data_IF_597962016395
#
_entry.id   IF_597962016395
#
_cell.length_a   1.000
_cell.length_b   1.000
_cell.length_c   1.000
_cell.angle_alpha   90.00
_cell.angle_beta   90.00
_cell.angle_gamma   90.00
#
_symmetry.space_group_name_H-M   'P 1'
#
loop_
_entity.id
_entity.type
_entity.pdbx_description
1 polymer ?
#
# COMPACT_ATOMS: atom_id res chain seq x y z
N UNK A 1 7.13 10.04 -0.68
CA UNK A 1 5.69 10.08 -1.04
C UNK A 1 5.27 11.58 0.44
N UNK A 2 5.48 11.66 1.56
CA UNK A 2 5.31 12.67 2.25
C UNK A 2 6.22 13.99 1.40
N UNK A 3 7.30 13.68 1.15
CA UNK A 3 7.77 15.28 0.63
C UNK A 3 7.23 15.47 -0.63
N UNK A 4 7.10 14.69 -1.71
CA UNK A 4 6.76 14.71 -2.89
C UNK A 4 5.10 15.71 -3.23
N UNK A 5 4.10 14.83 -1.60
CA UNK A 5 2.98 15.48 -1.77
C UNK A 5 2.99 17.04 -0.90
N UNK A 6 3.75 17.08 0.00
CA UNK A 6 4.44 18.52 0.62
C UNK A 6 5.00 19.46 -0.83
N UNK A 7 5.32 19.05 -1.63
CA UNK A 7 5.44 20.02 -3.23
C UNK A 7 4.35 20.21 -3.85
N UNK A 8 3.67 19.85 -3.76
CA UNK A 8 2.28 19.15 -4.29
C UNK A 8 2.10 18.55 -5.43
N UNK A 9 2.92 17.69 -5.84
CA UNK A 9 2.37 16.46 -6.48
C UNK A 9 0.81 15.41 -5.83
N UNK A 10 0.31 15.05 -6.73
CA UNK A 10 -0.55 14.14 -6.42
C UNK A 10 -0.39 12.78 -5.95
N UNK A 11 0.06 12.31 -4.80
CA UNK A 11 0.40 11.01 -4.47
C UNK A 11 -0.28 10.03 -4.09
N UNK A 12 -0.11 8.62 -4.86
CA UNK A 12 -1.02 7.63 -4.24
C UNK A 12 0.11 6.71 -3.78
N UNK A 13 -0.02 5.97 -2.69
CA UNK A 13 0.75 5.04 -2.11
C UNK A 13 0.37 3.97 -1.68
N UNK A 14 0.68 2.82 -1.91
CA UNK A 14 0.94 1.62 -1.65
C UNK A 14 1.95 1.19 -0.56
N UNK A 15 1.55 0.11 0.26
CA UNK A 15 3.04 -0.55 0.89
C UNK A 15 3.34 -1.53 1.35
N UNK A 16 4.05 -2.05 2.13
CA UNK A 16 3.92 -3.45 2.70
C UNK A 16 4.19 -3.30 4.62
N UNK A 17 3.98 -4.00 5.13
CA UNK A 17 4.35 -4.43 6.29
C UNK A 17 5.72 -4.97 6.24
N UNK A 18 6.36 -4.95 7.76
CA UNK A 18 7.60 -5.61 7.92
C UNK A 18 7.64 -6.87 7.72
N UNK A 19 8.65 -7.29 7.12
CA UNK A 19 8.83 -8.71 6.87
C UNK A 19 9.76 -9.78 6.76
N UNK A 20 11.19 -8.81 6.82
CA UNK A 20 12.61 -8.99 6.87
C UNK A 20 13.06 -7.82 7.60
N UNK A 21 12.91 -6.52 7.43
CA UNK A 21 13.16 -5.42 8.31
C UNK A 21 12.33 -5.30 9.44
N UNK A 22 12.88 -4.41 10.64
CA UNK A 22 12.46 -3.65 11.71
C UNK A 22 11.40 -2.79 11.61
N UNK A 23 10.88 -2.43 10.63
CA UNK A 23 9.69 -2.00 10.27
C UNK A 23 9.78 -1.43 8.58
N UNK A 24 8.27 -1.65 8.81
CA UNK A 24 7.68 -2.00 6.92
C UNK A 24 7.07 0.11 6.61
N UNK A 25 6.95 0.07 5.51
CA UNK A 25 6.23 1.36 5.19
C UNK A 25 4.76 1.37 6.16
N UNK A 26 3.33 0.18 5.88
CA UNK A 26 2.78 0.28 6.56
C UNK A 26 2.72 0.16 7.91
N UNK A 27 3.33 -0.45 8.89
CA UNK A 27 4.04 -0.15 9.95
C UNK A 27 4.59 1.52 10.61
N UNK A 28 5.38 1.69 10.07
CA UNK A 28 5.84 3.35 10.09
C UNK A 28 4.37 4.06 10.24
N UNK A 29 3.42 4.38 9.11
CA UNK A 29 2.80 5.12 8.54
C UNK A 29 1.28 4.97 9.66
N UNK A 30 1.31 3.45 10.67
CA UNK A 30 0.27 3.06 11.59
C UNK A 30 0.53 3.66 12.60
N UNK A 31 2.13 3.75 13.03
CA UNK A 31 2.53 4.38 14.09
C UNK A 31 2.57 6.11 14.23
N UNK A 32 2.10 6.64 12.87
CA UNK A 32 2.40 8.26 12.81
C UNK A 32 0.41 8.32 12.55
N UNK A 33 -0.51 7.25 12.75
CA UNK A 33 -1.53 7.33 13.02
C UNK A 33 -2.18 7.96 11.58
N UNK A 34 -1.76 7.55 10.63
CA UNK A 34 -1.52 7.87 8.78
C UNK A 34 -3.35 6.84 8.49
N UNK A 35 -4.03 7.73 8.14
CA UNK A 35 -5.56 7.37 7.57
C UNK A 35 -5.15 6.35 6.34
N UNK A 36 -5.67 5.05 6.48
CA UNK A 36 -5.91 4.17 5.29
C UNK A 36 -6.60 3.58 5.06
N UNK A 37 -6.93 4.14 3.52
CA UNK A 37 -7.98 3.73 2.35
C UNK A 37 -8.23 2.31 2.16
N UNK A 38 -9.58 2.00 2.37
CA UNK A 38 -10.28 0.77 2.44
C UNK A 38 -11.34 0.32 1.16
N UNK A 39 -11.26 1.54 0.50
CA UNK A 39 -11.78 1.68 -0.79
C UNK A 39 -11.03 2.72 -1.43
N UNK A 40 -11.55 2.33 -2.95
CA UNK A 40 -11.12 3.64 -4.15
C UNK A 40 -11.87 4.67 -4.04
N UNK A 41 -13.07 4.90 -3.72
CA UNK A 41 -14.02 6.25 -2.93
C UNK A 41 -13.42 6.56 -1.59
N UNK A 42 -12.29 5.93 -0.59
CA UNK A 42 -12.10 6.97 0.43
C UNK A 42 -10.74 7.11 -0.39
N UNK A 43 -9.89 6.58 -0.64
CA UNK A 43 -8.55 6.83 -1.35
C UNK A 43 -9.09 7.98 -2.30
N UNK A 44 -9.82 8.14 -3.22
CA UNK A 44 -10.24 9.31 -3.99
C UNK A 44 -10.33 10.38 -3.10
N UNK A 45 -11.07 10.59 -1.99
CA UNK A 45 -11.45 11.73 -1.00
C UNK A 45 -10.23 11.46 0.16
N UNK A 46 -9.18 10.96 -0.05
CA UNK A 46 -7.67 11.26 0.92
C UNK A 46 -7.57 12.12 -0.01
N UNK A 47 -6.99 11.26 -1.37
CA UNK A 47 -5.92 12.28 -2.43
C UNK A 47 -6.74 13.69 -2.74
N UNK A 48 -7.87 14.20 -2.62
CA UNK A 48 -8.40 15.32 -3.31
C UNK A 48 -8.35 16.01 -1.94
N UNK A 49 -8.52 15.76 -0.63
CA UNK A 49 -8.56 16.60 0.63
C UNK A 49 -7.00 16.49 0.78
N UNK A 50 -6.04 15.40 1.00
CA UNK A 50 -4.58 15.24 1.43
C UNK A 50 -3.33 16.27 0.28
N UNK A 51 -3.72 15.35 -1.02
CA UNK A 51 -2.73 15.80 -1.90
C UNK A 51 -2.35 14.24 -2.16
N UNK A 52 -2.41 13.47 -0.72
CA UNK A 52 -1.92 12.11 -0.71
C UNK A 52 -2.91 11.40 -0.50
N UNK A 53 -1.95 10.04 -0.70
CA UNK A 53 -3.51 8.71 -0.51
C UNK A 53 -2.52 7.57 0.56
N UNK A 54 -3.31 6.33 1.07
CA UNK A 54 -2.29 5.27 1.41
C UNK A 54 -3.65 4.48 1.22
N UNK A 55 -3.06 3.41 0.40
CA UNK A 55 -4.13 2.32 0.58
C UNK A 55 -3.64 1.20 0.53
N UNK A 56 -4.73 0.65 1.51
CA UNK A 56 -5.33 -0.84 1.88
C UNK A 56 -4.82 -1.85 0.64
N UNK A 57 -5.02 -3.39 1.30
CA UNK A 57 -5.04 -4.32 0.40
C UNK A 57 -6.07 -4.28 -0.59
N UNK A 58 -6.90 -3.72 -1.07
CA UNK A 58 -8.34 -3.49 -1.45
C UNK A 58 -7.55 -3.32 -3.44
N UNK A 59 -6.52 -2.67 -3.58
CA UNK A 59 -6.31 -2.24 -4.96
C UNK A 59 -5.26 -3.06 -5.51
N UNK A 60 -5.01 -4.82 -5.01
CA UNK A 60 -4.70 -5.54 -5.06
C UNK A 60 -5.42 -6.79 -5.80
N UNK A 61 -5.75 -6.89 -7.04
CA UNK A 61 -7.05 -8.38 -7.70
C UNK A 61 -6.66 -9.47 -6.24
N UNK A 62 -7.44 -10.39 -6.45
CA UNK A 62 -7.78 -11.34 -5.69
C UNK A 62 -7.09 -12.25 -6.26
N UNK A 63 -7.40 -12.55 -7.48
CA UNK A 63 -6.68 -13.34 -8.42
C UNK A 63 -4.96 -13.43 -8.50
N UNK A 64 -4.43 -12.38 -7.72
CA UNK A 64 -3.21 -12.43 -7.48
C UNK A 64 -2.74 -13.53 -6.67
N UNK A 65 -3.33 -12.70 -5.36
CA UNK A 65 -3.35 -13.63 -4.08
C UNK A 65 -3.70 -15.34 -4.46
N UNK A 66 -4.64 -15.81 -4.85
CA UNK A 66 -4.64 -16.79 -5.75
C UNK A 66 -3.76 -17.78 -6.50
N UNK A 67 -3.12 -17.08 -7.05
CA UNK A 67 -2.66 -17.40 -7.95
C UNK A 67 -0.44 -17.49 -7.56
N UNK A 68 -0.15 -16.68 -6.40
CA UNK A 68 0.25 -16.62 -5.34
C UNK A 68 0.89 -18.17 -4.12
N UNK A 69 -1.11 -18.77 -4.16
CA UNK A 69 -0.88 -19.80 -3.22
C UNK A 69 -1.41 -21.44 -4.44
N UNK A 70 -1.44 -21.14 -5.51
CA UNK A 70 -1.84 -22.15 -6.71
C UNK A 70 -0.73 -22.32 -7.70
N UNK A 71 -0.15 -21.66 -7.83
CA UNK A 71 0.34 -21.85 -9.71
C UNK A 71 2.46 -21.65 -8.98
N UNK A 72 2.89 -20.80 -7.72
CA UNK A 72 3.78 -20.97 -7.41
C UNK A 72 3.95 -21.29 -5.69
N UNK A 73 4.06 -22.09 -5.10
CA UNK A 73 4.12 -22.63 -3.95
C UNK A 73 5.20 -21.17 -3.49
N UNK A 74 4.93 -19.84 -2.90
CA UNK A 74 6.04 -18.54 -2.57
C UNK A 74 5.16 -18.48 -1.85
N UNK A 75 6.26 -18.18 -0.67
CA UNK A 75 5.47 -17.18 0.44
C UNK A 75 4.97 -15.56 -0.04
N UNK A 76 3.96 -15.10 0.08
CA UNK A 76 3.46 -13.81 -0.20
C UNK A 76 4.13 -12.94 0.36
N UNK A 77 5.38 -13.01 0.86
CA UNK A 77 6.92 -11.94 1.12
C UNK A 77 7.13 -11.88 -0.31
N UNK A 78 7.02 -12.93 -1.30
CA UNK A 78 8.28 -12.62 -2.96
C UNK A 78 7.17 -11.98 -3.72
N UNK A 79 5.87 -12.53 -3.52
CA UNK A 79 4.92 -12.18 -4.35
C UNK A 79 4.64 -10.23 -4.31
N UNK A 80 4.50 -9.94 -2.85
CA UNK A 80 4.48 -8.56 -2.60
C UNK A 80 5.17 -7.90 -3.13
N UNK A 81 6.37 -8.16 -3.52
CA UNK A 81 7.25 -7.32 -4.73
C UNK A 81 7.02 -6.86 -5.90
N UNK A 82 6.30 -8.20 -6.03
CA UNK A 82 5.93 -7.69 -7.70
C UNK A 82 4.63 -6.69 -7.65
N UNK A 83 3.96 -6.61 -6.64
CA UNK A 83 2.64 -5.77 -6.76
C UNK A 83 2.88 -4.52 -6.53
N UNK A 84 4.21 -4.24 -5.45
CA UNK A 84 4.41 -2.96 -5.17
C UNK A 84 5.07 -2.23 -6.01
N UNK A 85 5.94 -2.44 -7.03
CA UNK A 85 6.74 -1.95 -8.34
C UNK A 85 5.49 -0.82 -8.81
#
# INVERSE_FOLDING_TARGET
ALVAAACGVRVVKSGSRAHTARTGSIDLLDRLGAPFATSFDQASRHLDTHGIAFTGPFVYPVQLARLALLAVPTPMRVFGRFLNT
#
